data_IF_485658827895
#
_entry.id   IF_485658827895
#
_cell.length_a   1.000
_cell.length_b   1.000
_cell.length_c   1.000
_cell.angle_alpha   90.00
_cell.angle_beta   90.00
_cell.angle_gamma   90.00
#
_symmetry.space_group_name_H-M   'P 1'
#
loop_
_entity.id
_entity.type
_entity.pdbx_description
1 polymer ?
#
# COMPACT_ATOMS: atom_id res chain seq x y z
N UNK A 1 20.79 -9.04 -2.75
CA UNK A 1 19.34 -9.00 -3.03
C UNK A 1 19.16 -7.54 -2.79
N UNK A 2 18.31 -6.71 -3.68
CA UNK A 2 17.46 -5.78 -3.48
C UNK A 2 15.82 -6.15 -3.20
N UNK A 3 15.43 -5.31 -1.99
CA UNK A 3 14.22 -5.60 -1.52
C UNK A 3 12.95 -4.05 -2.55
N UNK A 4 11.64 -4.03 -2.86
CA UNK A 4 11.41 -3.05 -2.96
C UNK A 4 11.29 -1.86 -2.17
N UNK A 5 11.33 -1.97 -0.98
CA UNK A 5 11.56 -0.68 -0.08
C UNK A 5 12.67 -0.26 0.12
N UNK A 6 13.78 -1.18 -0.69
CA UNK A 6 14.92 -0.41 -0.64
C UNK A 6 15.39 0.80 -1.83
N UNK A 7 13.94 0.88 -2.55
CA UNK A 7 14.21 2.10 -3.48
C UNK A 7 13.84 2.95 -2.65
N UNK A 8 13.04 3.18 -1.39
CA UNK A 8 12.61 4.37 -0.78
C UNK A 8 13.61 4.51 0.05
N UNK A 9 14.10 3.96 0.85
CA UNK A 9 15.74 4.21 1.87
C UNK A 9 16.63 4.10 1.42
N UNK A 10 17.50 4.01 -0.10
CA UNK A 10 18.33 4.43 -0.62
C UNK A 10 18.23 6.09 -0.50
N UNK A 11 17.17 6.10 -1.82
CA UNK A 11 16.66 7.87 -2.52
C UNK A 11 16.47 8.60 -0.99
N UNK A 12 15.85 8.40 0.00
CA UNK A 12 16.01 9.32 1.29
C UNK A 12 17.09 9.39 1.72
N UNK A 13 18.28 8.72 1.65
CA UNK A 13 19.33 9.03 2.33
C UNK A 13 20.58 9.75 1.47
N UNK A 14 20.08 9.06 0.35
CA UNK A 14 21.09 9.92 -0.71
C UNK A 14 20.56 11.15 -1.69
N UNK A 15 19.23 11.15 -1.43
CA UNK A 15 18.61 12.69 -2.00
C UNK A 15 16.87 13.16 -1.60
N UNK A 16 17.43 12.94 0.06
CA UNK A 16 16.32 13.17 1.05
C UNK A 16 14.96 14.54 0.95
N UNK A 17 16.31 15.29 -0.15
CA UNK A 17 14.88 16.66 -0.69
C UNK A 17 14.33 16.67 -1.81
N UNK A 18 15.04 15.37 -2.49
CA UNK A 18 14.60 15.39 -4.29
C UNK A 18 13.50 15.14 -3.78
N UNK A 19 11.90 15.67 -4.97
CA UNK A 19 10.68 14.86 -5.02
C UNK A 19 10.85 13.80 -5.54
N UNK A 20 10.00 12.64 -4.78
CA UNK A 20 10.01 11.25 -5.34
C UNK A 20 8.47 11.33 -6.55
N UNK A 21 7.48 11.81 -5.89
CA UNK A 21 5.90 11.98 -5.77
C UNK A 21 5.54 12.79 -6.16
N UNK A 22 4.35 13.27 -7.44
CA UNK A 22 3.94 14.12 -7.52
C UNK A 22 1.91 13.83 -7.74
N UNK A 23 1.22 13.95 -7.43
CA UNK A 23 0.09 14.06 -7.56
C UNK A 23 -0.88 15.21 -7.90
N UNK A 24 -1.05 15.78 -8.55
CA UNK A 24 -1.39 17.48 -8.62
C UNK A 24 -0.42 17.87 -8.24
N UNK A 25 -1.25 18.98 -6.70
CA UNK A 25 -0.41 20.05 -6.33
C UNK A 25 0.56 19.10 -5.08
N UNK A 26 -0.09 17.95 -4.85
CA UNK A 26 0.55 17.34 -3.87
C UNK A 26 2.14 16.41 -4.54
N UNK A 27 3.16 17.01 -3.26
CA UNK A 27 4.19 16.59 -3.53
C UNK A 27 4.92 16.05 -2.40
N UNK A 28 6.14 14.97 -2.42
CA UNK A 28 6.70 14.08 -1.65
C UNK A 28 7.63 13.96 -2.02
N UNK A 29 8.67 14.41 -0.91
CA UNK A 29 10.44 14.16 -1.13
C UNK A 29 10.29 12.25 -0.90
N UNK A 30 11.98 11.91 -1.42
CA UNK A 30 12.18 10.44 -0.93
C UNK A 30 12.51 10.37 0.44
N UNK A 31 12.64 11.20 1.34
CA UNK A 31 12.72 11.37 3.14
C UNK A 31 10.96 11.37 3.45
N UNK A 32 10.09 11.97 3.01
CA UNK A 32 8.66 12.09 3.03
C UNK A 32 7.99 10.63 2.67
N UNK A 33 8.31 10.10 1.54
CA UNK A 33 7.93 8.83 1.37
C UNK A 33 8.56 7.46 1.88
N UNK A 34 9.63 7.51 2.56
CA UNK A 34 10.21 6.36 3.34
C UNK A 34 9.32 6.45 4.91
N UNK A 35 9.44 8.03 5.60
CA UNK A 35 9.30 7.92 6.77
C UNK A 35 7.26 7.16 6.57
N UNK A 36 6.90 7.90 5.58
CA UNK A 36 5.21 7.59 5.20
C UNK A 36 4.76 5.76 5.04
N UNK A 37 5.75 5.47 4.26
CA UNK A 37 5.79 3.81 3.93
C UNK A 37 6.46 3.23 5.42
N UNK A 38 7.30 3.65 6.19
CA UNK A 38 7.81 2.97 7.61
C UNK A 38 6.94 3.05 8.58
N UNK A 39 6.02 4.21 8.25
CA UNK A 39 5.12 4.77 9.81
C UNK A 39 3.75 3.72 9.11
N UNK A 40 3.35 3.52 7.83
CA UNK A 40 2.72 2.51 7.56
C UNK A 40 2.62 0.73 8.12
N UNK A 41 3.91 0.70 7.34
CA UNK A 41 4.59 -0.54 8.00
C UNK A 41 4.03 -0.69 9.35
N UNK A 42 4.82 -0.34 10.33
CA UNK A 42 4.54 -0.22 12.19
C UNK A 42 3.45 -0.68 12.56
N UNK A 43 2.46 0.19 11.90
CA UNK A 43 1.12 0.45 12.09
C UNK A 43 -0.04 -0.77 11.74
N UNK A 44 0.57 -1.69 10.62
CA UNK A 44 0.53 -3.02 10.16
C UNK A 44 0.67 -4.08 11.17
N UNK A 45 2.04 -3.67 11.57
CA UNK A 45 2.65 -5.02 12.49
C UNK A 45 1.72 -4.84 13.62
N UNK A 46 1.41 -3.71 14.30
CA UNK A 46 1.34 -3.70 15.22
C UNK A 46 -0.38 -3.88 15.58
N UNK A 47 -0.88 -3.94 14.37
CA UNK A 47 -2.51 -4.48 14.28
C UNK A 47 -2.42 -5.88 14.10
N UNK A 48 -1.69 -6.77 14.41
CA UNK A 48 -0.95 -7.85 14.32
C UNK A 48 -0.34 -8.68 12.98
N UNK A 49 -0.20 -8.07 11.66
CA UNK A 49 0.30 -8.64 10.42
C UNK A 49 1.65 -9.52 10.82
N UNK A 50 1.56 -10.21 10.36
CA UNK A 50 2.90 -10.75 10.20
C UNK A 50 3.39 -11.32 8.53
N UNK A 51 4.82 -11.25 8.05
CA UNK A 51 5.52 -11.63 7.39
C UNK A 51 4.62 -12.58 6.55
N UNK A 52 4.54 -12.45 5.16
CA UNK A 52 3.83 -13.62 4.47
C UNK A 52 2.54 -13.05 4.31
N UNK A 53 1.51 -12.16 5.50
CA UNK A 53 0.37 -12.04 4.99
C UNK A 53 0.09 -11.39 4.08
N UNK A 54 -1.26 -11.19 3.41
CA UNK A 54 -1.80 -10.89 2.54
C UNK A 54 -2.36 -9.87 2.38
N UNK A 55 -2.21 -8.30 2.12
CA UNK A 55 -3.16 -7.33 2.19
C UNK A 55 -3.83 -6.97 0.50
N UNK A 56 -5.14 -7.01 0.48
CA UNK A 56 -5.78 -6.49 -0.51
C UNK A 56 -5.54 -4.89 -0.43
N UNK A 57 -5.87 -4.06 -1.71
CA UNK A 57 -5.27 -2.99 -2.00
C UNK A 57 -5.55 -2.55 -3.21
N UNK A 58 -6.93 -1.76 -2.89
CA UNK A 58 -8.36 -1.10 -3.29
C UNK A 58 -8.08 0.52 -3.44
N UNK A 59 -7.37 1.21 -4.46
CA UNK A 59 -7.06 2.40 -5.07
C UNK A 59 -7.31 2.97 -6.30
N UNK A 60 -7.29 3.79 -6.41
CA UNK A 60 -7.15 5.00 -7.59
C UNK A 60 -5.29 4.60 -7.41
N UNK A 61 -4.90 5.21 -9.04
CA UNK A 61 -3.45 5.99 -9.26
C UNK A 61 -3.79 7.22 -8.24
N UNK A 62 -3.56 7.29 -7.16
CA UNK A 62 -2.87 8.13 -5.86
C UNK A 62 -1.41 8.58 -5.42
N UNK A 63 -0.67 9.38 -4.71
CA UNK A 63 0.18 9.22 -4.11
C UNK A 63 0.61 8.63 -2.68
N UNK A 64 -0.15 7.58 -2.41
CA UNK A 64 -0.03 6.61 -1.47
C UNK A 64 0.21 5.55 -1.79
N UNK A 65 -0.09 5.14 -3.19
CA UNK A 65 0.06 3.74 -3.49
C UNK A 65 1.03 3.55 -3.12
N UNK A 66 2.35 4.45 -3.92
CA UNK A 66 3.51 3.60 -3.74
C UNK A 66 4.12 3.88 -2.29
N UNK A 67 3.38 4.86 -1.47
CA UNK A 67 3.82 4.54 -0.39
C UNK A 67 2.95 3.16 0.27
N UNK A 68 2.04 3.03 -0.09
CA UNK A 68 1.48 1.31 0.52
C UNK A 68 2.67 0.47 0.11
N UNK A 69 2.98 0.41 -1.38
CA UNK A 69 3.74 -0.64 -1.77
C UNK A 69 4.75 -0.92 -0.63
N UNK A 70 5.61 0.44 -0.59
CA UNK A 70 6.68 0.23 0.60
C UNK A 70 6.73 0.04 1.53
N UNK A 71 5.50 0.30 2.43
CA UNK A 71 5.19 0.17 3.39
C UNK A 71 4.96 -1.53 3.28
N UNK A 72 3.59 -2.04 2.86
CA UNK A 72 4.27 -3.34 2.98
C UNK A 72 5.15 -4.04 2.92
N UNK A 73 6.07 -3.51 2.05
CA UNK A 73 7.83 -4.43 1.35
C UNK A 73 8.19 -4.15 2.85
N UNK A 74 8.50 -3.43 3.80
CA UNK A 74 9.10 -2.83 4.90
C UNK A 74 8.40 -3.51 6.05
N UNK A 75 7.14 -3.90 5.94
CA UNK A 75 6.24 -5.26 6.86
C UNK A 75 6.98 -6.29 5.98
N UNK A 76 7.43 -7.10 5.37
CA UNK A 76 7.29 -8.13 4.59
C UNK A 76 6.09 -8.92 3.99
N UNK A 77 5.02 -7.82 4.16
CA UNK A 77 3.50 -8.20 3.59
C UNK A 77 3.61 -8.30 2.31
N UNK A 78 2.17 -9.34 1.45
CA UNK A 78 2.54 -9.40 -0.06
C UNK A 78 1.02 -8.33 -0.12
N UNK A 79 1.40 -8.02 -1.16
CA UNK A 79 0.96 -6.86 -1.94
C UNK A 79 -0.53 -7.37 -2.92
N UNK A 80 -1.68 -7.64 -2.90
CA UNK A 80 -2.45 -8.00 -3.51
C UNK A 80 -3.56 -6.63 -4.62
N UNK A 81 -2.78 -6.33 -4.85
CA UNK A 81 -3.47 -4.80 -5.87
C UNK A 81 -4.79 -5.30 -6.75
N UNK A 82 -6.07 -4.53 -6.28
CA UNK A 82 -7.14 -4.89 -7.01
C UNK A 82 -7.51 -3.76 -7.56
N UNK A 83 -8.13 -3.67 -9.02
CA UNK A 83 -8.29 -2.92 -9.79
C UNK A 83 -10.19 -2.34 -9.45
N UNK A 84 -10.10 -1.10 -9.64
CA UNK A 84 -11.55 -0.48 -8.93
C UNK A 84 -12.47 -0.36 -10.07
N UNK A 85 -12.40 -0.87 -11.64
CA UNK A 85 -13.16 -1.27 -12.49
C UNK A 85 -13.35 -2.45 -12.61
N UNK A 86 -12.99 -3.87 -11.65
CA UNK A 86 -13.69 -4.56 -11.54
C UNK A 86 -14.82 -4.85 -10.85
N UNK A 87 -15.77 -5.44 -10.90
CA UNK A 87 -17.14 -6.29 -10.50
C UNK A 87 -17.34 -6.32 -9.18
N UNK A 88 -18.20 -5.96 -8.04
CA UNK A 88 -17.89 -6.31 -6.58
C UNK A 88 -17.87 -7.95 -6.66
N UNK A 89 -18.27 -8.50 -7.37
CA UNK A 89 -18.31 -10.29 -7.38
C UNK A 89 -16.74 -10.63 -8.02
N UNK A 90 -16.18 -10.33 -8.76
CA UNK A 90 -14.90 -10.39 -9.33
C UNK A 90 -13.95 -10.18 -8.36
N UNK A 91 -14.18 -8.84 -7.50
CA UNK A 91 -13.13 -8.51 -6.26
C UNK A 91 -13.35 -9.53 -4.85
N UNK A 92 -14.77 -9.88 -4.71
CA UNK A 92 -15.34 -10.63 -3.56
C UNK A 92 -14.13 -12.25 -4.49
N UNK A 93 -14.24 -12.70 -5.24
CA UNK A 93 -13.80 -14.20 -5.62
C UNK A 93 -12.06 -13.74 -5.39
N UNK A 94 -11.46 -12.28 -5.61
CA UNK A 94 -9.82 -12.27 -5.67
C UNK A 94 -9.44 -11.88 -4.49
N UNK A 95 -10.46 -11.53 -3.59
CA UNK A 95 -10.66 -11.78 -1.90
C UNK A 95 -10.31 -13.46 -0.82
N UNK A 96 -11.37 -13.73 -1.68
CA UNK A 96 -11.27 -15.25 -0.96
C UNK A 96 -10.12 -16.43 -1.67
N UNK A 97 -9.93 -16.16 -2.91
CA UNK A 97 -9.10 -17.03 -3.18
C UNK A 97 -7.79 -16.44 -2.56
N UNK A 98 -7.44 -15.29 -2.31
CA UNK A 98 -6.06 -14.42 -2.22
C UNK A 98 -5.88 -14.98 -1.07
N UNK A 99 -6.53 -15.43 0.10
CA UNK A 99 -6.26 -15.43 1.96
C UNK A 99 -5.91 -14.48 2.35
N UNK A 100 -6.00 -13.16 1.78
CA UNK A 100 -5.93 -11.39 2.53
C UNK A 100 -5.87 -11.85 3.92
N UNK A 101 -5.27 -10.87 4.53
CA UNK A 101 -5.92 -11.20 6.40
C UNK A 101 -6.20 -9.48 6.91
N UNK A 102 -6.26 -8.33 5.90
CA UNK A 102 -6.54 -7.13 5.74
C UNK A 102 -6.49 -6.69 4.00
N UNK A 103 -7.30 -5.24 4.69
CA UNK A 103 -7.41 -4.56 3.25
C UNK A 103 -7.12 -3.05 3.81
N UNK A 104 -6.26 -2.84 2.58
CA UNK A 104 -6.29 -0.84 2.12
C UNK A 104 -7.80 -0.62 1.27
N UNK A 105 -7.89 0.24 1.92
CA UNK A 105 -9.41 0.79 0.95
C UNK A 105 -9.28 2.26 0.37
N UNK A 106 -9.02 2.87 -0.78
CA UNK A 106 -9.48 4.01 -0.70
C UNK A 106 -10.77 4.45 0.04
N UNK A 107 -11.07 5.96 0.25
CA UNK A 107 -11.74 5.88 1.18
C UNK A 107 -13.51 6.30 0.20
N UNK A 108 -13.32 6.43 -0.97
CA UNK A 108 -14.47 6.76 -1.88
C UNK A 108 -14.54 5.58 -2.44
N UNK A 109 -13.56 4.36 -2.44
CA UNK A 109 -14.14 3.25 -3.06
C UNK A 109 -15.02 1.68 -1.81
N UNK A 110 -14.67 2.45 -0.38
CA UNK A 110 -15.23 1.53 1.06
C UNK A 110 -16.51 1.34 0.41
N UNK A 111 -17.81 2.28 0.60
CA UNK A 111 -18.95 1.65 0.26
C UNK A 111 -19.08 0.65 -0.84
N UNK A 112 -18.69 0.73 -1.82
CA UNK A 112 -18.50 -0.51 -3.17
C UNK A 112 -18.14 -1.83 -2.85
N UNK A 113 -17.18 -1.63 -1.96
CA UNK A 113 -15.81 -2.46 -1.61
C UNK A 113 -15.50 -3.17 -0.54
N UNK A 114 -15.95 -2.17 0.80
CA UNK A 114 -15.32 -3.16 1.80
C UNK A 114 -16.13 -3.20 2.52
N UNK A 115 -17.76 -2.86 2.43
CA UNK A 115 -18.99 -3.52 2.71
C UNK A 115 -19.06 -4.80 2.55
N UNK A 116 -18.28 -5.78 1.44
CA UNK A 116 -18.76 -6.91 1.05
C UNK A 116 -17.37 -7.43 1.40
N UNK A 117 -16.53 -6.99 2.17
CA UNK A 117 -15.34 -7.97 2.55
C UNK A 117 -14.92 -7.77 3.91
N UNK A 118 -16.27 -7.66 4.98
CA UNK A 118 -16.05 -7.61 6.10
C UNK A 118 -17.89 -8.57 6.94
#
# INVERSE_FOLDING_TARGET
MLLIHDIAANNARRYPNKIALIDGDRRHSWSQLDDRARRLANVLLDRGLQAGDRVVVIARNCIEWPEISFGLSYAGLVAIPVNIRLAPDEVVHIVDDSGARAAIVHGDQFDRFAVPLV
#
